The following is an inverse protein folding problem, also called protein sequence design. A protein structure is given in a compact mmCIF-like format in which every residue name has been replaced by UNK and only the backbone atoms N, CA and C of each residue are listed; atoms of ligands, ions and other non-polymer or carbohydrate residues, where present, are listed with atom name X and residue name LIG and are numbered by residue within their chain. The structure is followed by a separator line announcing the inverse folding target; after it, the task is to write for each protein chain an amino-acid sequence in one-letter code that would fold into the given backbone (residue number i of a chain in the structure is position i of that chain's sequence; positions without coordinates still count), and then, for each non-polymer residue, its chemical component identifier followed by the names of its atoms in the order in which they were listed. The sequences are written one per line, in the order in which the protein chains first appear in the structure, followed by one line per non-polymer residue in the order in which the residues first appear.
data_IF_788182747658
#
_entry.id   IF_788182747658
#
_cell.length_a   1.000
_cell.length_b   1.000
_cell.length_c   1.000
_cell.angle_alpha   90.00
_cell.angle_beta   90.00
_cell.angle_gamma   90.00
#
_symmetry.space_group_name_H-M   'P 1'
#
loop_
_entity.id
_entity.type
_entity.pdbx_description
1 polymer ?
#
# COMPACT_ATOMS: atom_id res chain seq x y z
N UNK A 1 -33.77 -26.38 19.84
CA UNK A 1 -33.86 -24.82 19.28
C UNK A 1 -32.78 -24.21 20.28
N UNK A 2 -31.57 -23.78 19.88
CA UNK A 2 -30.68 -22.98 21.01
C UNK A 2 -29.86 -21.82 19.84
N UNK A 3 -30.00 -20.74 20.56
CA UNK A 3 -29.24 -19.90 19.65
C UNK A 3 -27.62 -19.44 19.51
N UNK A 4 -27.16 -19.75 18.45
CA UNK A 4 -25.63 -19.04 17.88
C UNK A 4 -25.18 -18.36 19.14
N UNK A 5 -23.56 -19.08 19.39
CA UNK A 5 -22.91 -18.53 19.99
C UNK A 5 -22.03 -16.84 19.30
N UNK A 6 -22.19 -16.06 19.62
CA UNK A 6 -21.29 -14.90 19.60
C UNK A 6 -19.90 -15.05 18.94
N UNK A 7 -19.86 -14.52 18.00
CA UNK A 7 -18.67 -13.69 17.57
C UNK A 7 -18.70 -12.38 17.23
N UNK A 8 -17.89 -11.97 18.61
CA UNK A 8 -17.81 -10.88 18.91
C UNK A 8 -16.64 -10.41 19.43
N UNK A 9 -15.43 -10.44 18.29
CA UNK A 9 -14.34 -10.11 18.49
C UNK A 9 -14.26 -8.80 18.21
N UNK A 10 -13.81 -7.92 19.35
CA UNK A 10 -14.02 -6.77 19.05
C UNK A 10 -12.76 -6.63 18.82
N UNK A 11 -11.92 -6.00 17.83
CA UNK A 11 -10.65 -5.76 17.31
C UNK A 11 -10.25 -4.46 18.04
N UNK A 12 -9.94 -4.87 19.27
CA UNK A 12 -9.53 -3.83 20.34
C UNK A 12 -7.77 -3.54 19.71
N UNK A 13 -7.09 -2.72 19.27
CA UNK A 13 -6.12 -1.75 18.52
C UNK A 13 -5.45 -1.24 19.79
N UNK A 14 -5.83 -1.67 21.06
CA UNK A 14 -5.07 -1.14 22.59
C UNK A 14 -4.51 -2.38 22.76
N UNK A 15 -3.70 -3.01 22.49
CA UNK A 15 -2.69 -4.32 22.62
C UNK A 15 -1.45 -3.80 21.65
N UNK A 16 -1.08 -2.88 21.19
CA UNK A 16 0.15 -2.52 20.84
C UNK A 16 1.20 -2.45 21.41
N UNK A 17 1.28 -3.04 22.81
CA UNK A 17 2.31 -2.91 23.12
C UNK A 17 3.66 -2.94 22.63
N UNK A 18 4.61 -2.30 22.66
CA UNK A 18 5.98 -2.32 21.63
C UNK A 18 6.39 -4.00 22.31
N UNK A 19 6.50 -4.66 21.30
CA UNK A 19 7.46 -5.79 21.27
C UNK A 19 8.45 -5.68 19.54
N UNK A 20 9.00 -4.18 19.91
CA UNK A 20 9.89 -3.62 19.33
C UNK A 20 10.92 -5.30 20.05
N UNK A 21 11.17 -6.57 19.57
CA UNK A 21 11.47 -7.53 20.18
C UNK A 21 13.09 -6.93 19.64
N UNK A 22 14.02 -6.76 20.70
CA UNK A 22 15.47 -7.08 21.09
C UNK A 22 16.37 -8.06 19.69
N UNK A 23 15.61 -8.02 19.01
CA UNK A 23 16.34 -8.36 17.11
C UNK A 23 17.00 -7.35 16.81
N UNK A 24 18.73 -7.76 17.37
CA UNK A 24 19.54 -7.31 16.66
C UNK A 24 19.52 -6.82 15.22
N UNK A 25 19.74 -5.93 14.41
CA UNK A 25 19.72 -5.68 13.33
C UNK A 25 20.36 -6.90 12.42
N UNK A 26 19.66 -7.51 11.44
CA UNK A 26 20.28 -8.01 10.21
C UNK A 26 21.30 -7.13 9.38
N UNK A 27 22.71 -7.77 9.56
CA UNK A 27 23.51 -6.69 8.41
C UNK A 27 23.30 -7.67 7.30
N UNK A 28 23.72 -6.72 5.87
CA UNK A 28 23.96 -7.59 5.15
C UNK A 28 25.15 -7.03 4.14
N UNK A 29 25.68 -7.36 3.38
CA UNK A 29 27.13 -7.06 2.65
C UNK A 29 26.58 -7.47 1.31
N UNK A 30 26.20 -6.47 0.19
CA UNK A 30 26.21 -6.31 -1.56
C UNK A 30 26.66 -5.34 -1.97
N UNK A 31 27.54 -5.29 -2.83
CA UNK A 31 28.30 -4.66 -4.00
C UNK A 31 29.14 -3.76 -3.30
N UNK A 32 29.67 -3.66 -2.00
CA UNK A 32 30.54 -3.00 -0.91
C UNK A 32 29.11 -2.33 -0.11
N UNK A 33 28.40 -1.97 0.08
CA UNK A 33 27.27 -1.60 0.58
C UNK A 33 26.70 -2.33 1.97
N UNK A 34 26.33 -2.14 2.99
CA UNK A 34 26.26 -2.13 4.43
C UNK A 34 24.56 -1.90 4.24
N UNK A 35 23.95 -3.12 4.02
CA UNK A 35 22.51 -2.98 4.16
C UNK A 35 22.03 -3.59 5.98
N UNK A 36 21.26 -3.09 6.59
CA UNK A 36 20.65 -3.33 7.35
C UNK A 36 19.07 -3.77 7.39
N UNK A 37 18.55 -4.65 7.86
CA UNK A 37 16.95 -5.13 7.91
C UNK A 37 16.55 -5.39 9.44
N UNK A 38 15.64 -5.19 9.96
CA UNK A 38 15.10 -5.16 11.16
C UNK A 38 14.14 -6.47 11.22
N UNK A 39 13.95 -6.94 10.03
CA UNK A 39 12.79 -7.76 9.83
C UNK A 39 12.67 -8.89 8.63
N UNK A 40 13.76 -8.95 7.84
CA UNK A 40 14.13 -9.45 6.57
C UNK A 40 15.19 -10.65 6.96
N UNK A 41 15.25 -12.21 6.83
CA UNK A 41 16.20 -12.90 7.12
C UNK A 41 17.19 -12.80 5.85
N UNK A 42 16.71 -12.53 4.53
CA UNK A 42 18.35 -12.67 3.88
C UNK A 42 17.99 -11.40 2.82
N UNK A 43 19.16 -10.90 2.49
CA UNK A 43 18.99 -9.97 1.35
C UNK A 43 18.60 -9.79 -0.08
N UNK A 44 17.03 -9.40 -0.19
CA UNK A 44 16.27 -9.35 -1.59
C UNK A 44 17.70 -8.67 -2.61
N UNK A 45 17.77 -9.28 -3.72
CA UNK A 45 17.71 -8.19 -5.08
C UNK A 45 17.73 -7.08 -5.37
N UNK A 46 18.69 -6.23 -4.95
CA UNK A 46 18.65 -4.73 -5.13
C UNK A 46 18.02 -3.69 -6.51
N UNK A 47 16.70 -3.42 -6.28
CA UNK A 47 16.02 -2.71 -7.30
C UNK A 47 16.74 -2.29 -7.87
N UNK A 48 16.72 -1.93 -9.46
CA UNK A 48 16.91 -0.49 -9.81
C UNK A 48 16.12 0.49 -9.10
N UNK A 49 16.80 2.29 -9.52
CA UNK A 49 16.19 3.18 -9.35
C UNK A 49 15.34 3.35 -10.38
N UNK A 50 14.06 3.79 -9.82
CA UNK A 50 13.32 4.06 -10.81
C UNK A 50 12.65 5.51 -11.06
N UNK A 51 12.29 6.24 -12.59
CA UNK A 51 12.06 7.91 -12.08
C UNK A 51 10.81 8.27 -11.69
N UNK A 52 9.69 9.06 -10.88
CA UNK A 52 8.78 9.40 -10.65
C UNK A 52 7.40 9.27 -12.41
N UNK A 53 8.16 9.35 -13.24
CA UNK A 53 7.32 9.05 -14.58
C UNK A 53 7.06 7.76 -15.15
N UNK A 54 8.02 6.85 -14.09
CA UNK A 54 7.67 5.02 -14.10
C UNK A 54 6.91 4.95 -13.45
N UNK A 55 6.43 5.61 -11.83
CA UNK A 55 5.23 4.98 -11.28
C UNK A 55 3.76 5.65 -12.38
N UNK A 56 3.73 6.98 -12.21
CA UNK A 56 2.47 7.15 -12.71
C UNK A 56 2.49 6.72 -14.39
N UNK A 57 3.09 5.56 -15.34
CA UNK A 57 2.42 4.89 -15.95
C UNK A 57 3.14 3.47 -15.45
N UNK A 58 3.07 2.90 -14.25
CA UNK A 58 3.03 1.63 -14.44
C UNK A 58 2.17 0.95 -14.61
N UNK A 59 2.92 -0.29 -15.29
CA UNK A 59 2.15 -1.43 -16.04
C UNK A 59 2.61 -2.96 -15.20
N UNK A 60 2.07 -3.85 -15.51
CA UNK A 60 2.58 -5.32 -15.35
C UNK A 60 3.33 -5.35 -14.20
N UNK A 61 2.41 -5.35 -12.89
CA UNK A 61 3.13 -5.78 -11.77
C UNK A 61 4.05 -4.96 -11.23
N UNK A 62 4.10 -4.02 -11.89
CA UNK A 62 5.09 -2.97 -11.45
C UNK A 62 5.08 -1.86 -9.71
N UNK A 63 3.68 -2.33 -9.22
CA UNK A 63 3.35 -1.97 -8.07
C UNK A 63 3.52 -3.57 -7.58
N UNK A 64 3.93 -4.44 -7.86
CA UNK A 64 4.59 -5.65 -6.98
C UNK A 64 5.82 -5.58 -7.22
N UNK A 65 6.26 -5.06 -7.27
CA UNK A 65 7.76 -5.15 -7.41
C UNK A 65 8.51 -4.27 -6.37
N UNK A 66 9.49 -5.18 -5.34
CA UNK A 66 10.50 -4.30 -4.24
C UNK A 66 11.29 -2.80 -5.05
N UNK A 67 11.32 -2.06 -4.17
CA UNK A 67 11.90 -0.81 -5.17
C UNK A 67 12.21 -0.04 -3.73
N UNK A 68 13.06 1.31 -4.11
CA UNK A 68 13.65 1.91 -3.71
C UNK A 68 12.15 3.33 -2.39
N UNK A 69 12.63 3.28 -1.62
CA UNK A 69 11.27 4.53 -0.98
C UNK A 69 11.23 5.60 -1.80
N UNK A 70 9.83 5.80 -1.86
CA UNK A 70 9.75 7.35 -2.66
C UNK A 70 8.41 8.00 -1.69
N UNK A 71 9.05 9.00 -1.47
CA UNK A 71 8.62 10.01 -0.70
C UNK A 71 6.90 10.60 -0.86
N UNK A 72 6.97 10.71 -2.30
CA UNK A 72 6.03 10.88 -3.32
C UNK A 72 4.42 9.63 -2.61
N UNK A 73 5.27 8.57 -2.94
CA UNK A 73 4.25 7.24 -2.70
C UNK A 73 4.74 6.24 -2.11
N UNK A 74 4.65 6.70 -0.51
CA UNK A 74 4.91 6.07 0.41
C UNK A 74 3.96 4.97 0.84
N UNK A 75 2.71 4.94 0.54
CA UNK A 75 1.93 3.58 0.43
C UNK A 75 2.02 2.89 -0.12
N UNK A 76 3.09 2.38 -1.38
CA UNK A 76 3.14 1.49 -2.08
C UNK A 76 4.11 0.22 -1.16
N UNK A 77 4.89 1.00 -0.23
CA UNK A 77 5.16 -0.24 0.75
C UNK A 77 4.42 -1.13 1.38
N UNK A 78 3.44 -1.02 1.36
CA UNK A 78 1.81 -1.38 1.56
C UNK A 78 1.40 -2.30 1.39
N UNK A 79 1.67 -2.18 -0.14
CA UNK A 79 1.42 -3.20 -0.89
C UNK A 79 1.45 -4.34 -0.97
N UNK A 80 0.40 -6.11 -0.88
CA UNK A 80 1.07 -6.95 -0.37
C UNK A 80 1.59 -8.02 -1.37
N UNK A 81 2.79 -8.31 -1.19
CA UNK A 81 3.77 -9.57 -1.79
C UNK A 81 2.62 -10.35 -2.39
N UNK A 82 1.37 -10.67 -2.15
CA UNK A 82 0.78 -11.38 -2.72
C UNK A 82 -0.37 -11.14 -2.72
N UNK A 83 -1.39 -9.80 -3.34
CA UNK A 83 -2.50 -9.36 -3.34
C UNK A 83 -3.78 -10.58 -3.62
N UNK A 84 -4.50 -10.98 -2.43
CA UNK A 84 -6.02 -11.94 -2.50
C UNK A 84 -6.96 -10.89 -2.71
N UNK A 85 -7.40 -10.89 -4.13
CA UNK A 85 -8.61 -10.10 -4.43
C UNK A 85 -10.12 -11.27 -3.67
N UNK A 86 -10.33 -12.23 -2.92
CA UNK A 86 -10.94 -13.07 -2.41
C UNK A 86 -12.26 -12.49 -2.12
N UNK A 87 -12.08 -11.18 -0.68
CA UNK A 87 -13.08 -10.56 -0.48
C UNK A 87 -14.30 -10.04 -1.52
N UNK A 88 -15.60 -9.89 -0.65
CA UNK A 88 -16.58 -9.48 -1.57
C UNK A 88 -16.42 -7.67 -2.07
N UNK A 89 -15.31 -7.32 -1.57
CA UNK A 89 -15.39 -5.86 -1.69
C UNK A 89 -14.22 -5.83 -2.76
N UNK A 90 -12.94 -6.46 -2.68
CA UNK A 90 -12.03 -6.93 -3.92
C UNK A 90 -12.33 -7.36 -5.01
N UNK A 91 -12.95 -9.11 -4.77
CA UNK A 91 -14.09 -10.03 -6.16
C UNK A 91 -14.27 -8.92 -7.12
N UNK A 92 -14.29 -8.01 -6.69
CA UNK A 92 -15.37 -7.03 -7.77
C UNK A 92 -13.90 -7.02 -8.82
N UNK A 93 -13.03 -6.95 -8.66
CA UNK A 93 -11.46 -6.76 -9.67
C UNK A 93 -11.22 -7.89 -10.29
N UNK A 94 -12.19 -9.46 -10.06
CA UNK A 94 -11.63 -10.67 -10.79
C UNK A 94 -11.89 -10.79 -11.57
N UNK A 95 -10.97 -10.39 -12.66
CA UNK A 95 -11.33 -10.28 -14.04
C UNK A 95 -10.70 -12.23 -14.54
N UNK A 96 -11.68 -12.82 -15.00
CA UNK A 96 -11.79 -14.10 -15.86
C UNK A 96 -11.40 -14.10 -17.33
N UNK A 97 -11.69 -15.00 -18.13
CA UNK A 97 -11.36 -14.82 -19.80
C UNK A 97 -12.25 -13.27 -20.31
N UNK A 98 -11.54 -12.63 -21.03
CA UNK A 98 -11.66 -11.20 -21.70
C UNK A 98 -13.47 -11.16 -22.30
N UNK A 99 -13.98 -12.48 -22.77
CA UNK A 99 -15.05 -12.75 -23.81
C UNK A 99 -16.70 -12.47 -22.72
N UNK A 100 -16.32 -12.20 -20.92
CA UNK A 100 -17.03 -12.18 -20.07
C UNK A 100 -16.92 -10.71 -19.99
N UNK A 101 -16.42 -10.24 -19.72
CA UNK A 101 -16.12 -8.33 -19.44
C UNK A 101 -15.74 -7.57 -20.53
N UNK A 102 -15.33 -8.02 -21.65
CA UNK A 102 -15.58 -7.22 -22.88
C UNK A 102 -17.01 -7.13 -23.65
N UNK A 103 -17.22 -6.01 -23.77
CA UNK A 103 -18.64 -5.59 -25.20
C UNK A 103 -18.00 -4.95 -26.07
N UNK A 104 -18.84 -5.42 -27.19
CA UNK A 104 -18.57 -4.39 -28.75
C UNK A 104 -19.86 -4.06 -28.90
N UNK A 105 -19.60 -2.50 -28.73
CA UNK A 105 -21.03 -1.86 -29.12
C UNK A 105 -20.47 -1.20 -30.08
N UNK A 106 -21.17 -1.15 -31.12
CA UNK A 106 -21.15 -0.30 -32.35
C UNK A 106 -19.97 -0.23 -33.34
N UNK A 107 -19.19 -1.37 -32.61
CA UNK A 107 -17.62 -1.58 -33.39
C UNK A 107 -16.48 -0.61 -32.90
N UNK A 108 -16.95 0.02 -31.27
CA UNK A 108 -16.32 0.04 -30.32
C UNK A 108 -15.52 -1.00 -29.30
N UNK A 109 -14.87 -1.27 -29.06
CA UNK A 109 -14.50 -2.36 -27.37
C UNK A 109 -14.55 -1.50 -26.26
N UNK A 110 -15.48 -1.96 -25.15
CA UNK A 110 -15.15 -1.36 -23.54
C UNK A 110 -16.09 -2.77 -22.37
N UNK A 111 -15.40 -1.89 -21.86
CA UNK A 111 -15.17 -2.61 -20.34
C UNK A 111 -16.85 -3.11 -20.59
N UNK A 112 -17.40 -4.38 -19.99
CA UNK A 112 -18.76 -4.52 -19.63
C UNK A 112 -19.24 -2.93 -18.80
N UNK A 113 -20.70 -2.65 -18.83
CA UNK A 113 -21.17 -1.48 -18.24
C UNK A 113 -21.34 -1.80 -16.59
N UNK A 114 -21.70 -3.04 -16.28
CA UNK A 114 -21.82 -2.83 -14.56
C UNK A 114 -20.63 -3.76 -13.91
N UNK A 115 -19.68 -4.36 -14.72
CA UNK A 115 -18.29 -4.45 -13.97
C UNK A 115 -17.71 -3.19 -14.08
N UNK A 116 -17.51 -1.72 -14.66
CA UNK A 116 -17.23 -0.71 -14.69
C UNK A 116 -17.57 0.24 -13.58
N UNK A 117 -19.16 0.32 -13.76
CA UNK A 117 -19.60 0.90 -13.06
C UNK A 117 -19.33 0.35 -11.24
N UNK A 118 -19.23 -0.90 -11.28
CA UNK A 118 -18.98 -1.63 -9.58
C UNK A 118 -17.70 -1.09 -9.47
N UNK A 119 -16.38 -1.43 -10.21
CA UNK A 119 -15.10 -0.65 -10.42
C UNK A 119 -15.39 0.87 -9.86
N UNK A 120 -16.07 1.72 -10.42
CA UNK A 120 -16.01 3.22 -10.49
C UNK A 120 -16.57 3.27 -8.76
N UNK A 121 -17.65 2.06 -8.27
CA UNK A 121 -17.84 2.91 -7.09
C UNK A 121 -16.77 2.27 -5.95
N UNK A 122 -16.33 1.05 -6.34
CA UNK A 122 -15.01 0.66 -5.75
C UNK A 122 -14.18 1.86 -5.38
N UNK A 123 -13.59 2.35 -6.30
CA UNK A 123 -12.80 3.30 -6.46
C UNK A 123 -13.01 4.82 -6.06
N UNK A 124 -14.36 4.98 -6.04
CA UNK A 124 -14.82 6.29 -5.12
C UNK A 124 -15.02 6.20 -3.78
N UNK A 125 -15.42 5.17 -3.11
CA UNK A 125 -15.38 4.93 -2.42
C UNK A 125 -13.96 4.78 -1.34
N UNK A 126 -13.11 4.20 -2.46
CA UNK A 126 -11.76 4.02 -1.52
C UNK A 126 -10.75 5.56 -1.44
N UNK A 127 -11.27 6.20 -2.56
CA UNK A 127 -11.00 7.91 -2.31
C UNK A 127 -11.49 8.74 -1.63
N UNK A 128 -13.01 8.65 -1.19
CA UNK A 128 -13.10 9.37 -0.03
C UNK A 128 -12.78 8.63 1.51
N UNK A 129 -12.78 7.48 1.43
CA UNK A 129 -12.35 6.91 2.84
C UNK A 129 -10.65 7.59 3.40
N UNK A 130 -9.56 7.23 1.92
CA UNK A 130 -8.88 7.63 2.56
C UNK A 130 -8.50 9.28 2.41
N UNK A 131 -9.38 9.81 1.99
CA UNK A 131 -9.18 11.44 1.80
C UNK A 131 -9.94 11.79 3.71
N UNK A 132 -10.43 11.12 4.02
CA UNK A 132 -11.71 11.03 5.41
C UNK A 132 -10.28 10.86 6.54
N UNK A 133 -9.49 9.78 6.19
CA UNK A 133 -8.56 9.28 6.81
C UNK A 133 -7.52 10.56 7.11
N UNK A 134 -6.76 10.73 6.24
CA UNK A 134 -5.75 11.24 5.98
C UNK A 134 -6.13 13.12 6.61
N UNK A 135 -7.53 13.68 6.56
CA UNK A 135 -7.72 14.82 7.16
C UNK A 135 -7.39 15.01 8.52
N UNK A 136 -7.46 13.56 9.24
CA UNK A 136 -7.17 13.21 10.82
C UNK A 136 -5.70 12.77 10.94
N UNK A 137 -4.81 12.90 10.06
CA UNK A 137 -3.65 12.65 10.47
C UNK A 137 -2.97 13.75 11.39
N UNK A 138 -2.52 12.76 11.79
CA UNK A 138 -1.72 13.80 13.33
C UNK A 138 -0.34 13.70 13.01
N UNK A 139 0.46 13.18 11.41
CA UNK A 139 1.61 13.89 10.73
C UNK A 139 1.43 14.65 10.33
N UNK A 140 2.60 16.05 10.34
CA UNK A 140 2.30 17.38 9.42
C UNK A 140 2.72 16.51 8.08
N UNK A 141 2.80 15.66 7.55
CA UNK A 141 2.85 15.47 5.97
C UNK A 141 2.92 16.40 5.02
N UNK A 142 4.24 17.13 4.82
CA UNK A 142 4.54 17.63 3.14
C UNK A 142 4.09 16.53 2.09
N UNK A 143 3.49 15.59 2.24
CA UNK A 143 2.78 14.53 1.47
C UNK A 143 1.11 15.63 0.67
N UNK A 144 1.96 16.53 -0.14
CA UNK A 144 1.10 15.98 -1.80
C UNK A 144 1.64 14.66 -2.04
N UNK A 145 0.40 14.22 -1.29
CA UNK A 145 0.12 12.68 -1.77
C UNK A 145 -0.42 12.62 -2.88
N UNK A 146 0.69 12.72 -3.62
CA UNK A 146 0.46 12.82 -5.54
C UNK A 146 -0.43 11.80 -5.78
N UNK A 147 -1.68 11.83 -5.68
CA UNK A 147 -2.25 10.48 -5.75
C UNK A 147 -1.89 9.79 -7.34
N UNK A 148 -1.16 8.06 -7.23
CA UNK A 148 -0.60 7.97 -8.35
C UNK A 148 -2.17 7.68 -9.45
N UNK A 149 -2.06 7.69 -10.95
CA UNK A 149 -3.29 7.87 -11.69
C UNK A 149 -4.02 7.02 -11.32
N UNK A 150 -5.67 7.38 -10.83
CA UNK A 150 -6.75 6.44 -10.51
C UNK A 150 -7.04 5.53 -11.68
N UNK A 151 -7.48 4.62 -11.16
CA UNK A 151 -8.03 3.48 -12.17
C UNK A 151 -8.25 3.92 -13.33
N UNK A 152 -9.66 4.65 -13.17
CA UNK A 152 -10.22 5.77 -14.35
C UNK A 152 -9.63 6.13 -15.36
N UNK A 153 -8.51 6.75 -14.75
CA UNK A 153 -7.30 7.36 -15.72
C UNK A 153 -6.94 6.49 -16.91
N UNK A 154 -6.33 5.43 -16.14
CA UNK A 154 -6.16 4.13 -16.78
C UNK A 154 -7.04 3.55 -18.11
N UNK A 155 -8.21 3.96 -18.01
CA UNK A 155 -9.20 3.98 -19.25
C UNK A 155 -10.40 3.14 -19.36
N UNK A 156 -10.70 2.02 -18.00
CA UNK A 156 -11.56 1.02 -17.70
C UNK A 156 -12.77 1.57 -18.33
N UNK A 157 -12.81 2.86 -17.96
CA UNK A 157 -14.69 3.53 -18.21
C UNK A 157 -14.54 3.69 -20.10
N UNK A 158 -13.42 3.71 -20.70
CA UNK A 158 -13.18 4.50 -22.25
C UNK A 158 -13.84 3.52 -22.59
N UNK A 159 -14.25 3.62 -24.03
CA UNK A 159 -14.64 3.02 -25.03
C UNK A 159 -13.30 2.88 -26.00
N UNK A 160 -12.94 1.91 -26.75
CA UNK A 160 -11.44 2.03 -28.05
C UNK A 160 -11.33 1.18 -29.10
N UNK A 161 -10.82 1.73 -29.94
CA UNK A 161 -11.56 1.11 -31.65
C UNK A 161 -10.97 -0.51 -31.58
N UNK A 162 -10.10 -0.86 -30.89
CA UNK A 162 -9.59 -2.25 -30.92
C UNK A 162 -9.68 -2.99 -29.56
N UNK A 163 -10.31 -4.42 -29.52
CA UNK A 163 -10.22 -5.45 -28.23
C UNK A 163 -9.14 -5.30 -27.79
N UNK A 164 -7.89 -5.34 -28.17
CA UNK A 164 -6.75 -5.36 -27.59
C UNK A 164 -6.21 -4.16 -26.82
N UNK A 165 -7.14 -3.02 -27.21
CA UNK A 165 -6.25 -1.81 -26.22
C UNK A 165 -7.20 -2.04 -24.97
N UNK A 166 -8.59 -2.39 -25.22
CA UNK A 166 -9.48 -2.58 -23.91
C UNK A 166 -9.05 -3.48 -22.94
N UNK A 167 -8.20 -4.23 -23.65
CA UNK A 167 -8.05 -5.51 -22.33
C UNK A 167 -6.41 -5.05 -21.46
N UNK A 168 -5.44 -4.30 -22.40
CA UNK A 168 -4.41 -3.47 -21.71
C UNK A 168 -5.18 -2.52 -20.77
N UNK A 169 -5.89 -1.52 -21.53
CA UNK A 169 -6.49 -0.57 -20.26
C UNK A 169 -7.36 -1.29 -18.80
N UNK A 170 -8.10 -2.24 -19.19
CA UNK A 170 -8.38 -3.06 -18.33
C UNK A 170 -7.40 -3.50 -17.08
N UNK A 171 -6.18 -4.04 -17.66
CA UNK A 171 -5.32 -4.50 -16.93
C UNK A 171 -4.69 -3.36 -16.17
N UNK A 172 -4.26 -2.26 -17.06
CA UNK A 172 -3.75 -1.18 -16.12
C UNK A 172 -4.53 -0.44 -15.37
N UNK A 173 -5.31 -0.65 -15.43
CA UNK A 173 -7.11 0.08 -14.70
C UNK A 173 -6.84 -1.26 -13.57
N UNK A 174 -6.63 -2.17 -13.56
CA UNK A 174 -7.04 -3.79 -12.72
C UNK A 174 -5.53 -3.30 -11.98
N UNK A 175 -4.58 -3.16 -12.35
CA UNK A 175 -3.20 -2.98 -11.27
C UNK A 175 -3.14 -1.52 -10.77
N UNK A 176 -3.28 -0.50 -10.81
CA UNK A 176 -3.60 0.93 -10.29
C UNK A 176 -4.56 0.62 -9.27
N UNK A 177 -5.31 -0.54 -9.28
CA UNK A 177 -6.21 -0.85 -7.93
C UNK A 177 -5.38 -1.34 -6.83
N UNK A 178 -4.16 -1.45 -6.90
CA UNK A 178 -3.08 -2.06 -6.09
C UNK A 178 -2.72 -0.73 -4.90
N UNK A 179 -2.83 0.64 -5.44
CA UNK A 179 -1.98 1.44 -5.06
C UNK A 179 -3.38 2.01 -4.10
N UNK A 180 -4.45 1.92 -4.10
CA UNK A 180 -5.49 2.60 -4.16
C UNK A 180 -5.87 2.29 -2.31
N UNK A 181 -6.68 1.07 -1.87
CA UNK A 181 -6.04 -0.15 -0.66
C UNK A 181 -4.86 0.31 0.07
N UNK A 182 -3.57 0.24 -0.01
CA UNK A 182 -2.66 0.70 0.30
C UNK A 182 -2.09 2.34 0.27
N UNK A 183 -3.18 2.87 0.27
CA UNK A 183 -3.00 4.25 0.30
C UNK A 183 -3.80 4.97 1.93
N UNK A 184 -5.16 3.60 1.47
CA UNK A 184 -6.08 3.38 2.77
C UNK A 184 -5.44 3.14 3.90
N UNK A 185 -4.71 1.78 3.71
CA UNK A 185 -3.67 1.46 4.66
C UNK A 185 -3.05 2.10 5.53
N UNK A 186 -1.94 3.39 4.82
CA UNK A 186 -1.35 4.40 5.11
C UNK A 186 -1.83 5.20 5.98
N UNK A 187 -3.25 5.38 5.25
CA UNK A 187 -4.24 6.09 5.98
C UNK A 187 -4.88 5.80 7.38
N UNK A 188 -5.61 4.80 7.35
CA UNK A 188 -4.96 4.08 8.88
C UNK A 188 -4.23 3.82 10.07
N UNK A 189 -3.10 3.94 9.61
CA UNK A 189 -1.37 3.51 10.06
C UNK A 189 -1.17 5.53 10.74
N UNK A 190 -1.53 6.15 9.62
CA UNK A 190 -1.69 7.70 10.38
C UNK A 190 -2.66 8.52 10.92
N UNK A 191 -3.71 7.97 10.90
CA UNK A 191 -5.08 8.28 11.65
C UNK A 191 -4.68 8.50 13.18
N UNK A 192 -5.34 9.44 13.70
CA UNK A 192 -4.73 10.29 14.86
C UNK A 192 -6.22 10.53 14.96
N UNK A 193 -6.99 9.32 16.04
CA UNK A 193 -8.63 10.20 16.37
C UNK A 193 -8.86 11.52 16.90
N UNK A 194 -10.39 12.67 16.53
CA UNK A 194 -10.12 13.00 16.81
C UNK A 194 -10.24 13.31 18.78
N UNK A 195 -9.38 14.50 19.33
CA UNK A 195 -9.42 14.42 20.80
C UNK A 195 -10.84 14.28 21.03
N UNK A 196 -11.07 13.50 21.48
CA UNK A 196 -12.50 12.85 22.14
C UNK A 196 -12.10 12.37 23.58
N UNK A 197 -12.78 12.29 24.43
CA UNK A 197 -12.71 11.82 25.59
C UNK A 197 -11.88 10.51 25.96
N UNK A 198 -10.86 11.12 26.24
CA UNK A 198 -9.57 10.28 26.96
C UNK A 198 -9.44 8.83 27.46
N UNK A 199 -10.97 8.23 27.48
CA UNK A 199 -11.55 7.04 28.45
C UNK A 199 -11.30 6.05 27.25
N UNK A 200 -11.90 6.40 26.05
CA UNK A 200 -11.89 5.75 24.69
C UNK A 200 -11.66 5.82 23.44
N UNK A 201 -10.38 5.75 23.15
CA UNK A 201 -9.58 5.94 22.00
C UNK A 201 -11.01 5.27 20.61
N UNK A 202 -11.35 6.26 19.92
CA UNK A 202 -12.21 6.26 18.78
C UNK A 202 -11.77 5.20 17.71
N UNK A 203 -12.21 3.95 17.27
CA UNK A 203 -11.08 3.53 15.91
C UNK A 203 -11.74 3.96 15.18
N UNK A 204 -10.78 4.14 13.67
CA UNK A 204 -10.99 4.53 12.21
C UNK A 204 -12.14 4.13 12.17
N UNK A 205 -12.71 2.79 12.45
CA UNK A 205 -14.17 2.62 11.80
C UNK A 205 -15.27 3.02 12.44
N UNK A 206 -15.14 3.42 13.53
CA UNK A 206 -16.41 4.17 14.06
C UNK A 206 -16.37 5.58 13.59
N UNK A 207 -14.84 5.83 13.76
CA UNK A 207 -14.98 7.31 13.13
C UNK A 207 -15.75 7.42 11.61
N UNK A 208 -15.14 6.55 10.56
CA UNK A 208 -15.89 6.43 9.04
C UNK A 208 -17.71 6.22 9.28
N UNK A 209 -17.78 5.36 10.55
CA UNK A 209 -19.08 5.04 10.27
C UNK A 209 -20.15 6.05 10.47
N UNK A 210 -19.41 6.86 10.60
CA UNK A 210 -20.34 8.16 11.45
C UNK A 210 -20.87 9.07 9.72
N UNK A 211 -20.30 9.07 8.95
CA UNK A 211 -20.46 9.48 7.49
C UNK A 211 -21.67 8.87 6.75
N UNK A 212 -22.69 9.59 6.13
CA UNK A 212 -23.70 8.64 5.67
C UNK A 212 -23.10 7.94 4.35
N UNK A 213 -23.38 6.95 4.05
CA UNK A 213 -23.29 6.42 3.54
C UNK A 213 -21.81 5.34 3.82
N UNK A 214 -21.60 5.12 4.52
CA UNK A 214 -20.52 4.14 4.66
C UNK A 214 -21.15 3.06 5.83
N UNK A 215 -21.43 1.50 5.29
CA UNK A 215 -21.84 0.77 6.02
C UNK A 215 -20.78 0.47 7.07
N UNK A 216 -20.91 -0.01 7.80
CA UNK A 216 -20.20 -0.80 9.03
C UNK A 216 -19.27 -2.12 8.40
N UNK A 217 -20.14 -2.71 8.10
CA UNK A 217 -20.03 -4.61 7.76
C UNK A 217 -19.06 -4.35 6.36
N UNK A 218 -19.41 -3.36 5.65
CA UNK A 218 -18.36 -3.14 4.96
C UNK A 218 -17.32 -2.46 5.10
N UNK A 219 -16.89 -1.75 6.18
CA UNK A 219 -15.56 -1.15 6.86
C UNK A 219 -14.85 -2.59 7.80
N UNK A 220 -15.93 -3.33 7.96
CA UNK A 220 -15.21 -4.39 8.77
C UNK A 220 -14.48 -5.53 7.95
N UNK A 221 -14.98 -5.60 6.73
CA UNK A 221 -14.87 -6.47 4.96
C UNK A 221 -13.37 -5.83 4.76
N UNK A 222 -13.20 -4.31 4.63
CA UNK A 222 -11.91 -3.75 4.56
C UNK A 222 -11.09 -4.25 5.69
N UNK A 223 -11.50 -4.26 6.91
CA UNK A 223 -10.75 -4.09 8.35
C UNK A 223 -10.01 -5.87 8.37
N UNK A 224 -10.97 -6.77 7.42
CA UNK A 224 -10.33 -7.56 7.40
C UNK A 224 -8.90 -8.37 6.47
N UNK A 225 -8.89 -7.55 5.12
CA UNK A 225 -8.51 -7.80 4.59
C UNK A 225 -6.70 -7.00 4.57
N UNK A 226 -5.77 -7.32 3.93
CA UNK A 226 -4.62 -6.38 3.75
C UNK A 226 -4.74 -4.60 4.32
N UNK A 227 -5.68 -4.36 3.61
CA UNK A 227 -6.29 -2.82 3.75
C UNK A 227 -5.77 -2.28 5.86
N UNK A 228 -6.08 -3.20 6.25
CA UNK A 228 -6.77 -3.20 7.71
C UNK A 228 -6.25 -3.85 8.77
N UNK A 229 -5.81 -5.34 8.31
CA UNK A 229 -4.27 -5.87 8.65
C UNK A 229 -3.04 -5.73 8.54
N UNK A 230 -2.10 -5.90 9.48
CA UNK A 230 -1.14 -5.71 9.93
C UNK A 230 -0.18 -6.75 10.47
N UNK A 231 -0.89 -7.63 10.54
CA UNK A 231 -0.33 -8.71 10.80
C UNK A 231 0.99 -9.90 10.23
N UNK A 232 1.71 -10.45 10.78
CA UNK A 232 3.25 -10.83 9.76
C UNK A 232 2.51 -12.23 8.79
N UNK A 233 1.01 -12.63 9.05
CA UNK A 233 0.75 -13.68 8.02
C UNK A 233 0.48 -12.72 6.72
N UNK A 234 -0.06 -10.97 6.54
CA UNK A 234 -0.08 -10.52 5.26
C UNK A 234 2.02 -10.16 4.97
N UNK A 235 2.51 -10.61 4.23
CA UNK A 235 4.07 -9.93 3.87
C UNK A 235 3.85 -8.88 2.99
N UNK A 236 3.92 -7.72 2.99
CA UNK A 236 4.45 -6.46 2.54
C UNK A 236 5.71 -6.03 1.50
N UNK A 237 5.18 -6.04 0.56
CA UNK A 237 6.89 -5.82 -0.90
C UNK A 237 7.57 -4.74 0.33
N UNK A 238 7.60 -3.95 1.18
CA UNK A 238 8.68 -3.22 1.70
C UNK A 238 9.34 -2.37 0.83
N UNK A 239 10.44 -1.41 0.90
CA UNK A 239 11.25 -1.30 0.16
C UNK A 239 12.07 -0.69 0.67
N UNK A 240 13.94 -0.38 -0.29
CA UNK A 240 15.01 0.26 -0.08
C UNK A 240 14.88 1.78 0.62
N UNK A 241 15.11 2.09 1.32
CA UNK A 241 15.76 3.37 1.98
C UNK A 241 17.32 3.83 1.60
N UNK A 242 17.52 4.57 1.23
CA UNK A 242 18.92 5.62 1.01
C UNK A 242 18.75 6.64 1.88
N UNK A 243 19.40 6.04 2.94
CA UNK A 243 20.07 7.40 4.23
C UNK A 243 21.09 8.24 3.51
N UNK A 244 21.72 8.44 2.05
CA UNK A 244 22.82 9.14 1.80
C UNK A 244 22.21 9.71 1.09
N UNK A 245 20.56 10.00 0.76
CA UNK A 245 19.61 10.99 0.47
C UNK A 245 18.96 11.96 1.59
N UNK A 246 18.98 12.84 1.50
CA UNK A 246 18.40 13.38 2.65
C UNK A 246 16.39 12.75 3.04
N UNK A 247 16.82 12.16 3.72
CA UNK A 247 15.61 11.08 4.26
C UNK A 247 14.62 11.55 4.97
N UNK A 248 13.75 12.42 4.81
CA UNK A 248 12.74 13.18 5.93
C UNK A 248 11.84 12.58 6.17
N UNK A 249 11.00 11.20 5.75
CA UNK A 249 10.30 10.82 6.46
C UNK A 249 10.16 9.38 7.56
N UNK A 250 10.96 10.22 8.40
CA UNK A 250 10.99 9.61 9.96
C UNK A 250 10.07 8.59 10.05
N UNK A 251 9.03 9.54 10.37
CA UNK A 251 7.52 9.63 11.47
C UNK A 251 6.68 7.98 10.57
N UNK A 252 6.88 8.43 9.11
CA UNK A 252 6.16 7.49 8.41
C UNK A 252 7.57 5.95 8.65
N UNK A 253 8.72 5.85 8.28
CA UNK A 253 8.94 5.02 8.90
C UNK A 253 8.78 4.34 9.62
N UNK A 254 9.09 4.85 10.96
CA UNK A 254 8.66 4.49 12.33
C UNK A 254 7.44 4.24 12.43
N UNK A 255 6.16 4.25 11.74
CA UNK A 255 5.06 3.70 11.90
C UNK A 255 5.01 1.83 10.69
N UNK A 256 5.88 2.13 9.32
CA UNK A 256 6.58 0.86 8.57
C UNK A 256 6.68 -0.15 9.54
N UNK A 257 7.90 0.14 10.31
CA UNK A 257 8.50 -0.82 11.14
C UNK A 257 6.99 -1.53 12.04
N UNK A 258 6.20 -0.61 13.10
CA UNK A 258 5.55 -1.06 13.78
C UNK A 258 4.64 -1.92 13.48
N UNK A 259 4.57 -2.07 11.91
CA UNK A 259 3.85 -2.68 10.90
C UNK A 259 4.48 -3.72 10.04
N UNK A 260 5.47 -4.39 10.91
CA UNK A 260 6.47 -5.04 10.44
C UNK A 260 6.66 -5.13 8.66
N UNK A 261 6.27 -3.86 7.87
CA UNK A 261 7.04 -3.77 6.83
C UNK A 261 8.59 -3.81 6.25
N UNK A 262 8.94 -4.84 5.38
CA UNK A 262 10.15 -5.12 5.40
C UNK A 262 10.86 -4.00 4.99
N UNK A 263 11.94 -3.51 5.37
CA UNK A 263 13.03 -2.06 5.00
C UNK A 263 14.21 -1.99 4.82
N UNK A 264 15.04 -2.39 3.72
CA UNK A 264 16.86 -2.40 3.91
C UNK A 264 16.91 -1.24 3.69
N UNK A 265 17.62 -0.80 4.68
CA UNK A 265 18.06 0.61 5.16
C UNK A 265 19.76 0.83 4.26
N UNK A 266 20.00 1.05 3.16
CA UNK A 266 21.18 1.34 2.70
C UNK A 266 22.08 2.52 3.46
N UNK A 267 22.78 2.10 4.43
CA UNK A 267 24.07 2.76 5.76
C UNK A 267 25.34 2.83 4.46
N UNK A 268 26.06 3.66 3.56
CA UNK A 268 26.96 4.18 3.41
C UNK A 268 27.73 4.09 5.05
N UNK A 269 28.57 3.20 5.43
CA UNK A 269 29.67 3.69 6.76
C UNK A 269 30.71 1.97 6.35
N UNK A 270 31.74 2.33 4.82
CA UNK A 270 32.93 2.17 5.14
C UNK A 270 33.74 3.57 5.38
N UNK A 271 34.04 3.34 6.79
CA UNK A 271 35.45 4.34 7.26
C UNK A 271 36.14 4.46 5.77
N UNK A 272 36.45 5.58 5.69
CA UNK A 272 37.30 5.32 4.16
C UNK A 272 39.42 5.03 5.13
N UNK A 273 39.68 3.80 5.03
CA UNK A 273 40.83 3.00 5.78
C UNK A 273 41.55 4.45 5.55
N UNK A 274 41.58 5.05 6.91
CA UNK A 274 43.07 6.07 7.28
C UNK A 274 44.61 5.93 6.61
N UNK A 275 44.82 6.14 5.73
CA UNK A 275 46.60 6.14 5.72
C UNK A 275 47.41 5.05 5.37
N UNK A 276 47.56 4.18 3.83
CA UNK A 276 48.29 4.24 2.99
C UNK A 276 49.40 5.52 2.87
N UNK A 277 49.68 5.89 3.52
CA UNK A 277 51.10 6.70 3.34
C UNK A 277 52.29 5.92 3.01
N UNK A 278 52.29 6.15 1.21
CA UNK A 278 53.52 5.53 0.79
C UNK A 278 54.63 6.40 1.07
N UNK A 279 55.76 5.53 2.13
CA UNK A 279 56.81 5.93 2.49
C UNK A 279 58.10 6.17 1.45
N UNK A 280 58.68 6.66 1.43
CA UNK A 280 59.78 7.04 0.02
C UNK A 280 60.88 5.75 0.58
N UNK A 281 61.67 5.54 -0.50
CA UNK A 281 62.50 4.87 -0.82
C UNK A 281 62.93 5.04 -1.91
#
# INVERSE_FOLDING_TARGET
MSPVNQVSQALSYSNLSLNLSQQSPIIFLAANIVYTSSNQPFLPSIPPRKPLTYWENAVNQSYTQLHWFLPQYPHLVLIPQDPLYKSLILNRLFLDHSSKWLVNVLGSWKLDQDIAYSWHQLEMALVVIQKQLVSHSGIALDLELSTLPLPHIQGYLKSHPNQHNTIKATFHSHDAFLSLPASVSLAILLFQPPPTDPLSPISWMDFLSAFDGIDRPWLEELAGMFVGQFTPHWSHIGCFIDLQDQFSSFEVLTKFLHVNVPIGLDGACLVSSPGQQAGPS
#
